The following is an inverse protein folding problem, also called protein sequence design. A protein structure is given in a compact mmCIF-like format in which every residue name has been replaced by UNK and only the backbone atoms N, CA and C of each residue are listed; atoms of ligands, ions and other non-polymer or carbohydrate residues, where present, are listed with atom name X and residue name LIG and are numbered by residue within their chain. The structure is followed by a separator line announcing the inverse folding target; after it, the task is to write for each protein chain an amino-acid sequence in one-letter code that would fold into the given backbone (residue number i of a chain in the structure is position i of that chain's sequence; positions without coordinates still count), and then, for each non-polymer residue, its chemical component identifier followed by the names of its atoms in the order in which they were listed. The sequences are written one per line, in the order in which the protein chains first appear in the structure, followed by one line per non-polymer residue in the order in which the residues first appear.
data_IF_504935905162
#
_entry.id   IF_504935905162
#
_cell.length_a   1.000
_cell.length_b   1.000
_cell.length_c   1.000
_cell.angle_alpha   90.00
_cell.angle_beta   90.00
_cell.angle_gamma   90.00
#
_symmetry.space_group_name_H-M   'P 1'
#
loop_
_entity.id
_entity.type
_entity.pdbx_description
1 polymer ?
#
# COMPACT_ATOMS: atom_id res chain seq x y z
N UNK A 1 -12.88 -5.96 -6.62
CA UNK A 1 -13.10 -5.00 -7.12
C UNK A 1 -13.30 -3.95 -8.26
N UNK A 2 -14.37 -3.58 -8.36
CA UNK A 2 -14.55 -2.49 -9.76
C UNK A 2 -14.12 -1.56 -9.66
N UNK A 3 -13.08 -1.16 -10.27
CA UNK A 3 -11.92 0.29 -10.40
C UNK A 3 -13.23 1.19 -10.83
N UNK A 4 -14.30 0.98 -11.66
CA UNK A 4 -15.67 2.34 -12.15
C UNK A 4 -15.75 3.02 -10.53
N UNK A 5 -16.61 2.42 -9.88
CA UNK A 5 -16.90 3.02 -8.55
C UNK A 5 -15.90 3.75 -7.58
N UNK A 6 -14.57 3.06 -7.85
CA UNK A 6 -13.06 3.68 -7.31
C UNK A 6 -12.94 4.91 -7.64
N UNK A 7 -13.19 5.01 -9.16
CA UNK A 7 -13.01 6.19 -9.83
C UNK A 7 -13.57 7.27 -10.20
N UNK A 8 -14.95 6.81 -9.64
CA UNK A 8 -15.97 7.52 -9.93
C UNK A 8 -15.77 8.62 -8.34
N UNK A 9 -15.78 7.89 -7.07
CA UNK A 9 -15.78 8.54 -6.09
C UNK A 9 -14.31 8.83 -5.76
N UNK A 10 -12.96 9.20 -6.25
CA UNK A 10 -12.17 9.65 -6.36
C UNK A 10 -12.05 10.99 -7.88
N UNK A 11 -13.06 10.91 -8.12
CA UNK A 11 -13.70 12.28 -9.13
C UNK A 11 -14.43 13.00 -8.32
N UNK A 12 -15.42 12.22 -7.52
CA UNK A 12 -15.88 13.10 -6.68
C UNK A 12 -15.32 13.81 -6.04
N UNK A 13 -14.36 12.99 -4.90
CA UNK A 13 -13.37 13.90 -3.78
C UNK A 13 -12.05 14.72 -4.26
N UNK A 14 -11.75 14.50 -5.48
CA UNK A 14 -10.83 15.42 -5.87
C UNK A 14 -9.51 14.82 -5.67
N UNK A 15 -9.45 13.78 -5.66
CA UNK A 15 -7.95 12.82 -4.88
C UNK A 15 -7.81 11.75 -5.30
N UNK A 16 -6.09 11.31 -5.94
CA UNK A 16 -5.95 9.93 -6.60
C UNK A 16 -6.58 8.59 -5.57
N UNK A 17 -6.77 7.45 -6.38
CA UNK A 17 -7.06 6.36 -5.59
C UNK A 17 -6.49 6.04 -4.46
N UNK A 18 -5.12 6.05 -4.88
CA UNK A 18 -3.89 5.83 -4.04
C UNK A 18 -4.31 6.26 -2.53
N UNK A 19 -4.51 7.44 -2.15
CA UNK A 19 -5.34 8.32 -1.16
C UNK A 19 -6.38 7.52 -0.48
N UNK A 20 -7.31 7.06 -1.28
CA UNK A 20 -8.51 6.64 -0.55
C UNK A 20 -8.05 5.44 0.05
N UNK A 21 -7.15 4.59 -0.30
CA UNK A 21 -6.78 3.40 -0.12
C UNK A 21 -5.75 3.32 0.71
N UNK A 22 -5.31 3.92 1.17
CA UNK A 22 -4.69 4.84 2.55
C UNK A 22 -5.30 5.08 3.07
N UNK A 23 -6.19 5.84 3.03
CA UNK A 23 -7.37 6.38 4.16
C UNK A 23 -8.17 5.01 4.79
N UNK A 24 -8.51 4.19 4.04
CA UNK A 24 -9.24 3.12 4.53
C UNK A 24 -8.59 2.29 5.36
N UNK A 25 -7.11 2.01 4.93
CA UNK A 25 -6.25 1.26 5.39
C UNK A 25 -5.72 2.02 6.90
N UNK A 26 -5.61 3.20 6.87
CA UNK A 26 -5.67 4.33 8.32
C UNK A 26 -6.74 3.79 8.75
N UNK A 27 -7.56 4.28 8.36
CA UNK A 27 -8.77 3.63 9.49
C UNK A 27 -9.23 2.35 9.92
N UNK A 28 -8.72 1.52 9.28
CA UNK A 28 -8.79 -0.03 9.36
C UNK A 28 -7.19 -0.12 10.66
N UNK A 29 -6.29 -0.15 10.35
CA UNK A 29 -5.24 0.05 11.39
C UNK A 29 -5.48 0.55 12.51
N UNK A 30 -6.47 1.51 12.86
CA UNK A 30 -6.89 2.39 14.21
C UNK A 30 -8.16 1.47 15.27
N UNK A 31 -8.63 1.40 13.70
CA UNK A 31 -9.90 0.14 14.73
C UNK A 31 -9.02 -1.20 15.17
N UNK A 32 -7.86 -1.83 14.67
CA UNK A 32 -6.89 -2.67 15.28
C UNK A 32 -6.40 -1.69 16.79
N UNK A 33 -6.41 -1.21 16.17
CA UNK A 33 -5.13 -0.59 17.59
C UNK A 33 -6.20 -0.48 18.69
N UNK A 34 -6.99 0.61 18.59
CA UNK A 34 -7.80 0.96 18.74
C UNK A 34 -8.94 -0.28 20.18
N UNK A 35 -8.97 -0.99 19.57
CA UNK A 35 -9.63 -1.93 20.19
C UNK A 35 -8.65 -3.48 20.87
N UNK A 36 -7.61 -3.38 20.49
CA UNK A 36 -6.16 -3.84 21.04
C UNK A 36 -5.73 -3.03 22.39
N UNK A 37 -6.37 -1.61 22.56
CA UNK A 37 -5.70 -0.49 23.39
C UNK A 37 -4.42 0.34 23.64
N UNK A 38 -4.28 0.26 21.80
CA UNK A 38 -3.10 0.92 21.34
C UNK A 38 -2.79 2.59 21.90
N UNK A 39 -1.92 2.61 21.81
CA UNK A 39 -1.99 4.46 21.52
C UNK A 39 -2.22 4.77 20.54
N UNK A 40 -3.95 5.52 20.26
CA UNK A 40 -3.79 6.42 19.26
C UNK A 40 -3.03 7.82 18.93
N UNK A 41 -2.95 8.22 19.53
CA UNK A 41 -2.10 9.64 20.29
C UNK A 41 -0.53 9.78 19.35
N UNK A 42 -0.23 9.05 18.89
CA UNK A 42 0.57 8.19 17.68
C UNK A 42 0.36 7.69 16.80
N UNK A 43 0.50 8.41 15.32
CA UNK A 43 0.48 7.88 14.43
C UNK A 43 1.57 6.78 14.17
N UNK A 44 0.64 5.62 13.00
CA UNK A 44 1.76 4.64 12.62
C UNK A 44 2.50 5.26 11.49
N UNK A 45 3.75 4.22 10.76
CA UNK A 45 4.53 4.88 10.07
C UNK A 45 3.91 3.72 8.85
N UNK A 46 3.63 4.16 7.52
CA UNK A 46 3.63 3.07 6.60
C UNK A 46 5.15 3.34 5.95
N UNK A 47 5.58 2.08 5.02
CA UNK A 47 6.39 1.83 4.21
C UNK A 47 5.71 2.43 3.09
N UNK A 48 6.05 3.19 2.10
CA UNK A 48 4.90 3.08 0.89
C UNK A 48 6.25 2.72 -0.62
N UNK A 49 6.03 1.46 -1.08
CA UNK A 49 6.57 1.23 -2.15
C UNK A 49 6.03 1.67 -3.40
N UNK A 50 6.95 2.01 -4.40
CA UNK A 50 6.70 2.81 -5.86
C UNK A 50 7.97 2.66 -6.58
N UNK A 51 8.14 2.52 -7.61
CA UNK A 51 8.94 2.42 -8.87
C UNK A 51 9.55 3.63 -8.86
N UNK A 52 10.67 3.21 -8.76
CA UNK A 52 12.36 4.62 -8.77
C UNK A 52 12.12 5.38 -10.19
N UNK A 53 12.07 6.59 -10.16
CA UNK A 53 11.86 7.59 -11.08
C UNK A 53 13.03 7.65 -12.40
N UNK A 54 14.12 7.16 -11.44
CA UNK A 54 15.51 7.60 -11.72
C UNK A 54 15.94 6.27 -13.28
N UNK A 55 14.84 4.76 -13.20
CA UNK A 55 15.53 3.44 -13.17
C UNK A 55 14.81 2.44 -13.83
N UNK A 56 13.78 3.14 -14.48
CA UNK A 56 13.04 2.30 -15.72
C UNK A 56 13.97 2.16 -17.07
N UNK A 57 14.50 1.16 -17.15
CA UNK A 57 15.14 0.75 -18.66
C UNK A 57 14.78 -0.11 -18.70
N UNK A 58 14.55 -0.16 -19.89
CA UNK A 58 13.76 -1.50 -20.44
C UNK A 58 15.15 -2.51 -20.61
N UNK A 59 14.61 -3.41 -20.21
CA UNK A 59 15.17 -5.36 -20.36
C UNK A 59 16.20 -4.92 -19.16
N UNK A 60 16.41 -4.50 -17.91
CA UNK A 60 17.29 -4.74 -16.88
C UNK A 60 16.12 -5.41 -16.06
N UNK A 61 16.78 -6.54 -15.28
CA UNK A 61 15.60 -7.28 -14.23
C UNK A 61 16.45 -6.75 -12.96
N UNK A 62 16.52 -5.14 -12.82
CA UNK A 62 16.84 -5.00 -11.65
C UNK A 62 15.90 -4.31 -10.92
N UNK A 63 16.20 -4.77 -8.81
CA UNK A 63 15.21 -4.13 -8.51
C UNK A 63 15.53 -2.34 -8.28
N UNK A 64 14.13 -2.28 -8.82
CA UNK A 64 14.26 -0.57 -9.23
C UNK A 64 12.63 -0.07 -8.52
N UNK A 65 12.44 -0.42 -6.88
CA UNK A 65 11.18 0.05 -6.18
C UNK A 65 12.13 0.66 -4.76
N UNK A 66 11.19 2.12 -4.69
CA UNK A 66 11.64 3.02 -3.50
C UNK A 66 10.41 2.56 -2.36
N UNK A 67 11.42 2.21 -1.27
CA UNK A 67 10.40 2.49 -0.21
C UNK A 67 10.31 4.16 0.40
N UNK A 68 8.96 4.68 0.52
CA UNK A 68 8.68 6.10 1.22
C UNK A 68 7.98 5.88 2.33
N UNK A 69 8.47 6.23 3.65
CA UNK A 69 8.35 6.65 4.68
C UNK A 69 7.24 7.58 4.48
N UNK A 70 5.59 7.33 4.80
CA UNK A 70 4.39 7.95 5.07
C UNK A 70 4.10 7.76 6.48
N UNK A 71 3.67 8.90 7.10
CA UNK A 71 2.76 8.92 7.99
C UNK A 71 1.17 9.04 8.08
N UNK A 72 0.68 7.83 8.83
CA UNK A 72 -0.57 7.01 8.81
C UNK A 72 -1.37 7.60 10.03
N UNK A 73 -2.63 8.37 9.88
CA UNK A 73 -3.04 9.40 11.01
C UNK A 73 -4.13 8.40 11.37
N UNK A 74 -3.74 8.11 12.45
CA UNK A 74 -4.44 7.01 13.29
C UNK A 74 -5.33 8.02 14.49
N UNK A 75 -5.21 9.29 14.81
CA UNK A 75 -5.61 10.00 15.99
C UNK A 75 -6.66 10.78 14.94
N UNK A 76 -6.69 10.63 14.02
CA UNK A 76 -7.99 11.33 13.06
C UNK A 76 -9.08 10.32 13.02
N UNK A 77 -10.06 10.55 13.44
CA UNK A 77 -11.68 9.64 13.48
C UNK A 77 -11.76 9.68 12.33
N UNK A 78 -11.92 11.22 11.27
CA UNK A 78 -13.02 11.48 10.17
C UNK A 78 -12.08 11.06 9.05
N UNK A 79 -12.40 10.24 8.40
CA UNK A 79 -11.96 9.71 6.98
C UNK A 79 -11.80 10.87 6.36
N UNK A 80 -12.37 12.03 6.08
CA UNK A 80 -11.77 13.06 4.91
C UNK A 80 -10.84 13.72 5.84
N UNK A 81 -10.67 13.89 7.19
CA UNK A 81 -9.66 14.80 8.04
C UNK A 81 -8.02 13.36 7.49
N UNK A 82 -8.16 12.47 7.34
CA UNK A 82 -7.27 10.95 7.05
C UNK A 82 -6.79 11.38 5.63
N UNK A 83 -7.69 11.51 4.85
CA UNK A 83 -7.78 11.84 3.71
C UNK A 83 -6.80 12.68 3.19
N UNK A 84 -7.43 14.38 3.90
CA UNK A 84 -6.35 15.15 3.56
C UNK A 84 -5.06 15.51 3.60
N UNK A 85 -4.87 14.67 5.01
CA UNK A 85 -3.64 14.27 5.27
C UNK A 85 -2.71 13.77 4.47
N UNK A 86 -3.18 12.21 4.00
CA UNK A 86 -2.76 11.64 3.30
C UNK A 86 -2.77 12.34 1.87
N UNK A 87 -3.46 12.93 1.31
CA UNK A 87 -3.40 13.62 0.01
C UNK A 87 -2.36 14.75 -0.65
N UNK A 88 -1.99 15.64 1.01
CA UNK A 88 -1.38 16.20 1.32
C UNK A 88 0.12 15.62 1.17
N UNK A 89 0.36 14.55 1.85
CA UNK A 89 1.67 14.15 2.02
C UNK A 89 1.84 13.08 0.87
N UNK A 90 1.37 12.30 0.16
CA UNK A 90 1.74 12.30 -1.79
C UNK A 90 2.06 13.32 -2.37
N UNK A 91 1.06 14.26 -2.13
CA UNK A 91 1.36 15.57 -3.16
C UNK A 91 2.34 16.26 -2.58
N UNK A 92 2.92 16.03 -1.53
CA UNK A 92 4.64 16.71 -1.51
C UNK A 92 5.69 15.69 -1.56
N UNK A 93 5.40 14.31 -1.45
CA UNK A 93 6.24 13.52 -1.80
C UNK A 93 6.32 13.52 -3.58
N UNK A 94 5.61 14.01 -4.32
CA UNK A 94 5.34 13.60 -5.91
C UNK A 94 5.50 15.20 -6.73
N UNK A 95 5.42 15.95 -5.81
CA UNK A 95 5.60 17.60 -6.38
C UNK A 95 7.33 18.24 -5.62
N UNK A 96 8.06 17.37 -4.78
CA UNK A 96 9.07 17.53 -4.18
C UNK A 96 10.25 17.23 -4.14
N UNK A 97 11.71 17.65 -4.01
CA UNK A 97 12.55 17.09 -3.89
C UNK A 97 13.01 15.80 -3.27
N UNK A 98 12.11 15.54 -2.40
CA UNK A 98 12.07 14.63 -1.52
C UNK A 98 12.55 12.72 -2.13
N UNK A 99 11.74 12.78 -2.87
CA UNK A 99 11.92 11.55 -3.43
C UNK A 99 13.08 11.38 -4.56
N UNK A 100 14.07 12.32 -4.64
CA UNK A 100 15.38 12.24 -5.45
C UNK A 100 16.21 12.50 -3.79
N UNK A 101 16.00 12.90 -2.72
CA UNK A 101 16.74 12.40 -2.09
C UNK A 101 16.94 10.85 -1.18
N UNK A 102 15.34 10.33 -1.45
CA UNK A 102 14.64 8.93 -1.00
C UNK A 102 15.74 8.17 -1.54
N UNK A 103 15.48 8.67 -3.27
CA UNK A 103 16.68 7.93 -4.21
C UNK A 103 17.84 7.61 -4.26
N UNK A 104 18.49 8.53 -3.34
CA UNK A 104 20.00 9.01 -3.70
C UNK A 104 20.29 8.14 -2.25
N UNK A 105 19.46 8.24 -0.98
CA UNK A 105 19.68 7.40 0.05
C UNK A 105 19.88 6.13 0.09
N UNK A 106 18.67 5.57 -1.12
CA UNK A 106 18.82 4.14 -0.88
C UNK A 106 19.60 3.40 -1.78
N UNK A 107 19.89 4.49 -3.03
CA UNK A 107 20.95 4.11 -3.81
C UNK A 107 22.94 3.95 -2.99
N UNK A 108 23.07 4.93 -2.57
CA UNK A 108 24.22 5.20 -1.61
C UNK A 108 23.84 4.13 -0.31
N UNK A 109 23.28 3.90 0.42
CA UNK A 109 22.90 2.37 1.41
C UNK A 109 23.06 0.99 0.31
N UNK A 110 22.09 0.98 -1.03
CA UNK A 110 22.72 -0.74 -1.31
C UNK A 110 24.22 -0.59 -2.26
N UNK A 111 24.66 0.54 -2.34
CA UNK A 111 26.12 0.57 -2.59
C UNK A 111 27.14 0.55 -1.63
N UNK A 112 26.93 0.80 -0.30
CA UNK A 112 27.75 0.72 0.72
C UNK A 112 27.68 -0.91 0.87
N UNK A 113 26.41 -1.28 0.72
CA UNK A 113 25.48 -2.57 1.42
C UNK A 113 27.04 -3.50 0.36
N UNK A 114 26.63 -3.35 -0.88
CA UNK A 114 27.44 -4.26 -2.04
C UNK A 114 29.06 -3.98 -1.78
N UNK A 115 29.88 -2.77 -1.81
CA UNK A 115 31.04 -2.64 -1.49
C UNK A 115 31.36 -3.45 -0.07
N UNK A 116 30.72 -3.64 1.17
CA UNK A 116 31.14 -4.35 1.81
C UNK A 116 30.82 -5.34 2.22
N UNK A 117 30.06 -5.79 1.57
CA UNK A 117 29.49 -6.91 1.25
C UNK A 117 28.79 -7.48 2.71
N UNK A 118 27.82 -6.14 3.79
CA UNK A 118 27.14 -6.45 4.87
C UNK A 118 25.92 -6.58 4.37
N UNK A 119 25.09 -7.22 4.69
CA UNK A 119 23.47 -6.67 5.33
C UNK A 119 22.84 -5.38 5.61
N UNK A 120 23.15 -4.45 5.29
CA UNK A 120 22.58 -3.40 5.69
C UNK A 120 21.04 -3.41 6.24
N UNK A 121 20.94 -4.05 7.84
CA UNK A 121 19.25 -4.45 7.42
C UNK A 121 19.14 -3.13 8.31
N UNK A 122 17.93 -2.48 7.94
CA UNK A 122 17.28 -1.57 8.76
C UNK A 122 16.11 -2.14 10.00
N UNK A 123 16.39 -1.83 10.93
CA UNK A 123 15.36 -2.66 12.35
C UNK A 123 13.88 -1.58 11.63
N UNK A 124 12.90 -2.29 11.81
CA UNK A 124 11.56 -1.72 12.45
C UNK A 124 11.31 -0.76 11.15
N UNK A 125 11.63 -0.76 9.83
CA UNK A 125 11.20 0.13 8.38
C UNK A 125 9.61 0.87 8.80
N UNK A 126 8.39 0.25 9.07
CA UNK A 126 6.83 0.82 9.59
C UNK A 126 6.49 -0.35 10.36
N UNK A 127 5.41 0.27 10.77
CA UNK A 127 4.20 -0.64 11.37
C UNK A 127 3.54 -1.32 10.51
N UNK A 128 3.48 -0.42 8.98
CA UNK A 128 2.77 -1.23 7.83
C UNK A 128 3.48 -1.17 6.09
N UNK A 129 3.29 -1.82 5.12
CA UNK A 129 3.65 -1.50 4.08
C UNK A 129 2.66 -1.60 3.00
N UNK A 130 2.43 -0.52 2.41
CA UNK A 130 1.66 -0.30 1.31
C UNK A 130 2.38 -0.30 0.33
N UNK A 131 1.49 -1.06 -1.29
CA UNK A 131 2.15 -1.20 -2.92
C UNK A 131 1.11 -0.55 -3.05
N UNK A 132 0.81 0.00 -4.25
CA UNK A 132 -0.33 0.32 -5.02
C UNK A 132 0.44 0.30 -6.35
N UNK A 133 0.20 -1.45 -7.63
CA UNK A 133 0.60 -1.53 -8.70
C UNK A 133 -0.86 -0.87 -9.53
N UNK A 134 -0.46 0.06 -10.76
CA UNK A 134 -1.14 -0.44 -11.86
C UNK A 134 -0.14 -0.71 -12.90
N UNK A 135 -1.32 -2.08 -13.59
CA UNK A 135 -0.97 -2.61 -14.81
C UNK A 135 -1.96 -2.37 -15.97
N UNK A 136 -1.47 -1.09 -16.05
CA UNK A 136 -2.29 -0.56 -16.95
C UNK A 136 -1.28 -1.00 -18.70
N UNK A 137 -1.82 -2.29 -19.26
CA UNK A 137 -1.45 -2.06 -20.77
C UNK A 137 -2.54 -2.05 -21.78
N UNK A 138 -2.60 -1.95 -22.41
CA UNK A 138 -3.38 -1.66 -23.31
C UNK A 138 -4.25 -2.53 -24.00
N UNK A 139 -3.10 -4.22 -23.87
CA UNK A 139 -3.59 -5.40 -24.38
C UNK A 139 -3.38 -5.95 -22.98
N UNK A 140 -4.82 -7.54 -22.69
CA UNK A 140 -4.30 -7.87 -21.81
C UNK A 140 -3.73 -8.80 -21.94
N UNK A 141 -2.55 -9.58 -20.78
CA UNK A 141 -1.84 -10.61 -20.54
C UNK A 141 -2.73 -11.64 -21.33
N UNK A 142 -1.82 -12.71 -21.87
CA UNK A 142 -2.05 -13.98 -22.62
C UNK A 142 -1.64 -14.96 -22.06
N UNK A 143 -2.23 -15.80 -21.29
CA UNK A 143 -1.57 -16.98 -20.81
C UNK A 143 -1.76 -18.29 -21.91
N UNK A 144 -1.25 -18.81 -22.58
CA UNK A 144 -2.02 -19.58 -23.21
C UNK A 144 -2.91 -19.61 -24.21
N UNK A 145 -2.69 -19.11 -24.41
CA UNK A 145 -4.00 -18.31 -25.80
C UNK A 145 -5.31 -17.73 -24.73
N UNK A 146 -5.40 -17.79 -23.41
CA UNK A 146 -6.35 -17.60 -22.75
C UNK A 146 -6.03 -16.45 -21.94
N UNK A 147 -6.84 -15.08 -22.23
CA UNK A 147 -6.86 -13.66 -21.35
C UNK A 147 -6.93 -13.69 -19.75
N UNK A 148 -5.75 -13.49 -19.65
CA UNK A 148 -5.61 -12.94 -17.58
C UNK A 148 -6.55 -11.99 -17.49
N UNK A 149 -7.56 -12.39 -16.85
CA UNK A 149 -8.31 -11.96 -16.42
C UNK A 149 -8.45 -10.89 -14.70
N UNK A 150 -7.46 -12.06 -14.27
CA UNK A 150 -7.22 -11.23 -12.47
C UNK A 150 -5.94 -11.24 -12.32
N UNK A 151 -5.44 -10.70 -11.98
CA UNK A 151 -3.56 -10.66 -11.28
C UNK A 151 -4.00 -10.28 -9.87
N UNK A 152 -3.68 -11.59 -8.49
CA UNK A 152 -3.62 -11.63 -6.98
C UNK A 152 -2.31 -11.72 -7.02
N UNK A 153 -1.71 -10.50 -6.31
CA UNK A 153 -0.35 -10.55 -5.33
C UNK A 153 -0.34 -11.23 -4.44
N UNK A 154 0.61 -12.07 -4.43
CA UNK A 154 1.19 -12.88 -2.92
C UNK A 154 2.03 -11.88 -2.58
N UNK A 155 1.82 -11.52 -1.19
CA UNK A 155 3.01 -10.98 -0.35
C UNK A 155 3.64 -11.93 0.68
N UNK A 156 4.82 -11.62 0.62
CA UNK A 156 5.19 -12.24 2.54
C UNK A 156 5.77 -11.55 3.06
N UNK A 157 5.29 -11.87 4.39
CA UNK A 157 5.50 -11.08 5.93
C UNK A 157 7.06 -10.80 5.89
N UNK A 158 8.25 -10.05 6.00
CA UNK A 158 8.97 -9.60 6.62
C UNK A 158 8.99 -9.82 8.55
N UNK A 159 8.52 -11.21 9.01
CA UNK A 159 8.40 -11.53 10.28
C UNK A 159 9.26 -10.19 11.29
N UNK A 160 8.89 -9.87 12.54
CA UNK A 160 9.59 -8.85 13.14
C UNK A 160 9.65 -7.54 12.51
N UNK A 161 9.71 -7.14 11.42
CA UNK A 161 10.12 -5.93 10.69
C UNK A 161 8.61 -5.25 10.25
N UNK A 162 7.81 -5.92 10.04
CA UNK A 162 6.30 -5.55 9.46
C UNK A 162 5.30 -6.14 9.72
N UNK A 163 4.28 -5.59 10.62
CA UNK A 163 3.18 -6.19 11.11
C UNK A 163 2.47 -6.87 9.85
N UNK A 164 2.02 -5.76 9.05
CA UNK A 164 0.52 -5.43 7.99
C UNK A 164 1.04 -4.94 6.79
N UNK A 165 1.42 -5.66 5.20
CA UNK A 165 1.70 -5.82 4.17
C UNK A 165 0.36 -5.88 3.33
N UNK A 166 0.34 -4.76 2.76
CA UNK A 166 -1.14 -4.53 1.89
C UNK A 166 -0.25 -4.00 0.37
N UNK A 167 -0.76 -4.86 -0.67
CA UNK A 167 -0.52 -4.95 -1.71
C UNK A 167 -1.75 -4.67 -2.74
N UNK A 168 -1.94 -3.63 -3.56
CA UNK A 168 -3.06 -3.31 -4.12
C UNK A 168 -2.45 -3.27 -5.70
N UNK A 169 -3.54 -3.87 -6.99
CA UNK A 169 -3.17 -4.17 -8.28
C UNK A 169 -4.51 -4.09 -8.80
N UNK A 170 -4.51 -3.06 -9.69
CA UNK A 170 -5.63 -2.61 -10.81
C UNK A 170 -4.74 -3.21 -12.22
N UNK A 171 -5.71 -3.97 -12.94
CA UNK A 171 -5.73 -4.72 -14.20
C UNK A 171 -6.92 -4.84 -14.87
N UNK A 172 -7.14 -4.57 -16.11
CA UNK A 172 -8.46 -4.34 -16.53
C UNK A 172 -9.42 -3.82 -15.87
N UNK A 173 -9.29 -3.16 -15.41
CA UNK A 173 -10.88 -2.44 -14.71
C UNK A 173 -11.28 -3.00 -13.27
N UNK A 174 -10.39 -3.95 -13.13
CA UNK A 174 -10.21 -4.35 -11.72
C UNK A 174 -9.42 -4.44 -10.75
N UNK A 175 -9.75 -4.49 -9.59
CA UNK A 175 -8.61 -4.28 -8.60
C UNK A 175 -8.49 -5.45 -7.13
N UNK A 176 -7.48 -6.28 -7.26
CA UNK A 176 -7.42 -7.21 -6.45
C UNK A 176 -6.49 -6.06 -5.36
N UNK A 177 -6.73 -6.74 -3.72
CA UNK A 177 -6.28 -6.38 -2.72
C UNK A 177 -5.93 -7.61 -2.42
N UNK A 178 -4.23 -8.04 -2.02
CA UNK A 178 -3.72 -8.35 -1.03
C UNK A 178 -3.04 -7.91 0.40
N UNK A 179 -3.55 -8.74 1.34
CA UNK A 179 -3.18 -8.06 2.87
C UNK A 179 -2.50 -9.04 3.71
N UNK A 180 -1.13 -9.06 3.95
CA UNK A 180 -0.83 -10.58 4.86
C UNK A 180 -0.36 -9.73 6.00
N UNK A 181 -0.98 -10.35 7.67
CA UNK A 181 -0.41 -9.57 8.72
C UNK A 181 -0.13 -10.71 9.72
N UNK A 182 0.55 -10.25 10.48
CA UNK A 182 1.63 -11.19 11.68
C UNK A 182 0.04 -11.98 12.47
N UNK A 183 0.44 -13.53 12.41
CA UNK A 183 -0.85 -14.51 13.11
C UNK A 183 -0.72 -13.38 14.91
N UNK A 184 0.05 -13.29 15.48
CA UNK A 184 0.45 -12.76 16.82
C UNK A 184 -0.93 -11.31 16.81
N UNK A 185 -0.80 -10.24 15.36
CA UNK A 185 -1.35 -9.37 15.57
C UNK A 185 -2.90 -9.32 15.19
N UNK A 186 -3.53 -10.66 14.09
CA UNK A 186 -4.86 -11.00 13.86
C UNK A 186 -4.72 -12.50 13.88
N UNK A 187 -5.59 -12.95 14.38
CA UNK A 187 -5.78 -14.56 14.76
C UNK A 187 -6.34 -15.09 13.71
N UNK A 188 -6.65 -14.83 12.57
CA UNK A 188 -7.54 -15.75 11.61
C UNK A 188 -8.08 -15.11 10.49
N UNK A 189 -8.88 -15.07 9.33
CA UNK A 189 -9.27 -14.46 8.20
C UNK A 189 -10.67 -13.71 8.26
N UNK A 190 -10.98 -14.10 9.33
CA UNK A 190 -12.21 -13.60 9.72
C UNK A 190 -12.16 -12.22 10.49
N UNK A 191 -11.26 -12.02 11.18
CA UNK A 191 -10.19 -11.23 12.32
C UNK A 191 -9.89 -10.10 11.14
N UNK A 192 -9.56 -10.37 10.36
CA UNK A 192 -8.73 -9.74 9.20
C UNK A 192 -10.30 -9.12 7.95
N UNK A 193 -10.57 -10.03 8.06
CA UNK A 193 -12.18 -9.44 7.33
C UNK A 193 -13.26 -8.44 8.19
N UNK A 194 -12.69 -9.09 9.29
CA UNK A 194 -13.89 -7.97 10.20
C UNK A 194 -13.06 -6.28 10.36
N UNK A 195 -11.55 -6.07 10.26
CA UNK A 195 -11.05 -4.77 10.50
C UNK A 195 -10.69 -4.41 9.26
N UNK A 196 -10.30 -5.27 8.13
CA UNK A 196 -9.99 -4.40 6.51
C UNK A 196 -11.70 -4.40 6.02
N UNK A 197 -12.61 -5.21 6.74
CA UNK A 197 -14.18 -4.56 5.93
C UNK A 197 -14.35 -2.77 5.97
N UNK A 198 -13.53 -1.79 6.98
CA UNK A 198 -13.47 -0.89 6.51
C UNK A 198 -12.32 -0.21 5.34
N UNK A 199 -11.35 -0.82 5.14
CA UNK A 199 -10.91 -0.43 3.95
C UNK A 199 -12.08 -0.19 2.55
N UNK A 200 -12.91 -1.57 2.58
CA UNK A 200 -13.69 -1.66 1.29
C UNK A 200 -15.10 -1.25 2.15
N UNK A 201 -15.60 -0.33 3.52
CA UNK A 201 -16.31 -0.20 3.71
C UNK A 201 -16.02 1.38 3.71
N UNK A 202 -16.35 1.93 2.62
CA UNK A 202 -16.17 3.47 2.58
C UNK A 202 -17.48 3.31 2.33
N UNK A 203 -17.89 3.85 3.61
CA UNK A 203 -19.19 5.04 3.44
C UNK A 203 -19.89 5.82 2.09
N UNK A 204 -18.62 5.60 1.30
CA UNK A 204 -18.77 6.34 -0.33
C UNK A 204 -19.05 5.00 -1.55
N UNK A 205 -19.15 4.38 -1.10
CA UNK A 205 -19.10 2.66 -2.34
C UNK A 205 -19.78 1.76 -1.57
N UNK A 206 -21.47 1.89 -1.60
CA UNK A 206 -21.94 0.58 -1.61
C UNK A 206 -21.76 0.44 -3.05
N UNK A 207 -21.28 -0.80 -3.15
CA UNK A 207 -21.31 -2.22 -3.58
C UNK A 207 -20.24 -3.31 -3.82
N UNK A 208 -20.40 -4.28 -3.43
CA UNK A 208 -20.02 -5.79 -3.63
C UNK A 208 -18.25 -6.01 -3.55
N UNK A 209 -17.88 -6.65 -2.86
CA UNK A 209 -16.46 -7.09 -2.45
C UNK A 209 -16.98 -8.44 -2.39
N UNK A 210 -16.18 -9.31 -3.20
CA UNK A 210 -15.62 -10.79 -2.78
C UNK A 210 -14.74 -11.01 -2.13
N UNK A 211 -13.99 -10.94 -1.38
CA UNK A 211 -13.06 -11.81 -0.67
C UNK A 211 -12.60 -12.95 -0.39
N UNK A 212 -11.31 -13.13 -1.68
CA UNK A 212 -11.10 -14.61 -1.49
C UNK A 212 -9.43 -15.16 -1.00
N UNK A 213 -9.26 -15.85 -0.04
CA UNK A 213 -7.94 -15.92 0.46
C UNK A 213 -7.92 -17.22 0.74
N UNK A 214 -6.26 -16.95 0.54
CA UNK A 214 -5.18 -18.55 0.42
C UNK A 214 -4.70 -18.43 1.20
#
# INVERSE_FOLDING_TARGET
MDMTSLKQTSRRIGTNITCILSAGMAGSVRRIMKERKGNLGKDATSLYMLPSPISSHPGTMMNNQLGVPLRIPLSEEKIDQRLTQISQQFRHLFNSTVLLGITAFHRAGALISGSLQKDLRIPNFGSLVHSNLSAFKENPFELFGNRVELLVPICGLQQRHCSIEIISISYIGKMGIAITTDKALLSGPEELTMHMSDMFRTDLLETSTNISIN
#
